data_IF_046622266074
#
_entry.id   IF_046622266074
#
_cell.length_a   1.000
_cell.length_b   1.000
_cell.length_c   1.000
_cell.angle_alpha   90.00
_cell.angle_beta   90.00
_cell.angle_gamma   90.00
#
_symmetry.space_group_name_H-M   'P 1'
#
loop_
_entity.id
_entity.type
_entity.pdbx_description
1 polymer ?
#
# COMPACT_ATOMS: atom_id res chain seq x y z
N UNK A 1 2.18 -16.40 -27.96
CA UNK A 1 2.49 -15.29 -27.55
C UNK A 1 3.53 -15.37 -28.00
N UNK A 2 4.69 -14.46 -28.61
CA UNK A 2 5.43 -14.60 -29.17
C UNK A 2 6.55 -14.08 -28.13
N UNK A 3 7.67 -14.23 -27.98
CA UNK A 3 8.58 -13.99 -26.86
C UNK A 3 9.13 -12.42 -26.76
N UNK A 4 9.05 -11.87 -28.11
CA UNK A 4 9.07 -10.29 -28.06
C UNK A 4 8.17 -9.45 -27.21
N UNK A 5 6.99 -9.96 -27.36
CA UNK A 5 5.37 -9.62 -27.04
C UNK A 5 5.47 -9.68 -24.91
N UNK A 6 6.00 -11.03 -24.48
CA UNK A 6 6.22 -10.97 -23.09
C UNK A 6 7.08 -10.18 -22.42
N UNK A 7 8.52 -10.07 -23.65
CA UNK A 7 9.58 -9.38 -22.98
C UNK A 7 8.93 -7.48 -23.24
N UNK A 8 8.24 -6.89 -24.27
CA UNK A 8 8.14 -5.47 -23.75
C UNK A 8 6.91 -5.26 -22.72
N UNK A 9 6.17 -6.67 -22.34
CA UNK A 9 5.22 -6.92 -21.13
C UNK A 9 5.52 -6.16 -20.03
N UNK A 10 7.21 -7.68 -19.78
CA UNK A 10 7.75 -7.71 -18.90
C UNK A 10 8.53 -6.12 -18.49
N UNK A 11 9.26 -5.90 -19.11
CA UNK A 11 9.64 -4.56 -19.39
C UNK A 11 8.89 -3.20 -18.95
N UNK A 12 7.53 -2.90 -19.48
CA UNK A 12 6.36 -2.48 -19.13
C UNK A 12 6.31 -2.18 -17.84
N UNK A 13 6.12 -3.06 -17.22
CA UNK A 13 5.84 -3.46 -16.19
C UNK A 13 6.69 -2.54 -15.05
N UNK A 14 8.26 -3.21 -15.41
CA UNK A 14 8.76 -2.42 -14.48
C UNK A 14 8.99 -1.28 -14.57
N UNK A 15 9.08 -0.74 -15.59
CA UNK A 15 8.93 0.50 -15.82
C UNK A 15 7.80 1.46 -15.05
N UNK A 16 7.18 0.93 -15.09
CA UNK A 16 5.52 1.57 -14.52
C UNK A 16 5.58 1.53 -12.88
N UNK A 17 6.14 0.69 -12.25
CA UNK A 17 6.34 0.46 -10.99
C UNK A 17 7.38 1.83 -10.52
N UNK A 18 8.13 1.70 -10.99
CA UNK A 18 9.32 2.90 -10.92
C UNK A 18 8.69 4.13 -11.30
N UNK A 19 8.00 4.19 -12.20
CA UNK A 19 6.96 5.67 -12.72
C UNK A 19 6.66 5.95 -10.95
N UNK A 20 5.65 4.86 -10.71
CA UNK A 20 4.94 5.56 -9.90
C UNK A 20 5.74 5.69 -8.66
N UNK A 21 6.57 5.12 -8.51
CA UNK A 21 7.81 4.68 -7.22
C UNK A 21 8.65 6.48 -7.23
N UNK A 22 8.84 7.16 -8.46
CA UNK A 22 9.49 8.21 -8.54
C UNK A 22 8.30 9.70 -8.38
N UNK A 23 6.90 9.27 -8.82
CA UNK A 23 6.23 10.12 -8.44
C UNK A 23 5.92 10.11 -6.37
N UNK A 24 6.07 8.84 -5.96
CA UNK A 24 5.98 9.11 -4.22
C UNK A 24 7.01 9.75 -3.79
N UNK A 25 8.15 9.55 -4.49
CA UNK A 25 9.33 10.56 -3.61
C UNK A 25 9.25 11.62 -3.90
N UNK A 26 8.92 11.78 -5.23
CA UNK A 26 8.28 13.28 -5.40
C UNK A 26 7.55 13.70 -4.15
N UNK A 27 6.78 13.36 -4.06
CA UNK A 27 5.60 13.64 -2.41
C UNK A 27 6.31 14.07 -1.51
N UNK A 28 6.69 12.97 -1.16
CA UNK A 28 7.70 12.86 -0.02
C UNK A 28 8.89 13.99 0.39
N UNK A 29 9.49 13.93 -1.08
CA UNK A 29 10.78 15.39 -1.00
C UNK A 29 10.05 16.67 -0.84
N UNK A 30 8.83 16.62 -1.68
CA UNK A 30 8.41 17.89 -1.65
C UNK A 30 7.59 18.05 -0.18
N UNK A 31 7.19 17.08 0.52
CA UNK A 31 6.87 16.97 2.15
C UNK A 31 7.80 17.75 2.75
N UNK A 32 8.92 17.30 2.71
CA UNK A 32 10.32 18.11 3.68
C UNK A 32 10.55 19.39 3.54
N UNK A 33 10.68 20.05 2.02
CA UNK A 33 11.01 21.62 1.24
C UNK A 33 10.06 22.40 1.53
N UNK A 34 8.62 21.88 1.62
CA UNK A 34 7.33 22.79 0.98
C UNK A 34 7.16 24.08 2.87
N UNK A 35 7.40 24.86 2.41
CA UNK A 35 6.78 25.88 3.52
C UNK A 35 5.36 26.04 4.21
N UNK A 36 4.33 25.18 3.24
CA UNK A 36 2.84 25.27 3.75
C UNK A 36 2.69 24.16 5.46
N UNK A 37 2.13 24.79 5.98
CA UNK A 37 1.72 24.49 7.06
C UNK A 37 0.19 23.90 7.08
N UNK A 38 0.48 21.84 7.33
CA UNK A 38 -0.57 21.60 6.91
C UNK A 38 -1.77 21.35 8.18
N UNK A 39 -2.88 21.17 7.89
CA UNK A 39 -3.65 21.32 8.86
C UNK A 39 -4.24 20.02 9.26
N UNK A 40 -5.36 19.46 10.52
CA UNK A 40 -6.32 18.45 9.89
C UNK A 40 -5.58 17.02 10.07
N UNK A 41 -4.43 16.55 10.62
CA UNK A 41 -3.25 15.84 10.07
C UNK A 41 -3.30 15.57 8.85
N UNK A 42 -3.37 16.23 7.72
CA UNK A 42 -3.27 15.95 6.51
C UNK A 42 -1.94 16.08 5.66
N UNK A 43 -0.68 15.98 6.38
CA UNK A 43 0.86 15.86 6.12
C UNK A 43 0.95 14.80 6.45
N UNK A 44 0.22 14.01 7.53
CA UNK A 44 0.81 12.56 8.05
C UNK A 44 -0.18 11.35 7.48
N UNK A 45 -1.14 12.00 7.28
CA UNK A 45 -1.86 10.98 5.92
C UNK A 45 -1.30 11.17 4.99
N UNK A 46 -0.86 12.21 3.81
CA UNK A 46 0.06 12.03 2.61
C UNK A 46 1.39 11.05 2.56
N UNK A 47 2.02 11.56 3.83
CA UNK A 47 3.31 10.93 4.37
C UNK A 47 3.26 9.26 3.97
N UNK A 48 2.12 8.86 5.14
CA UNK A 48 2.10 7.75 5.97
C UNK A 48 1.38 6.99 4.25
N UNK A 49 0.62 7.48 3.46
CA UNK A 49 0.18 6.80 2.24
C UNK A 49 1.37 6.78 1.21
N UNK A 50 2.27 7.93 1.24
CA UNK A 50 3.51 7.62 0.06
C UNK A 50 4.44 6.64 0.46
N UNK A 51 4.74 6.68 1.72
CA UNK A 51 5.68 5.73 2.47
C UNK A 51 5.28 4.06 2.02
N UNK A 52 3.62 4.04 2.54
CA UNK A 52 2.91 2.56 2.52
C UNK A 52 3.24 2.34 0.80
N UNK A 53 2.81 2.82 0.20
CA UNK A 53 2.77 2.66 -1.20
C UNK A 53 4.32 2.44 -2.29
N UNK A 54 4.90 3.30 -1.26
CA UNK A 54 6.44 2.95 -1.94
C UNK A 54 6.91 1.71 -1.09
N UNK A 55 6.86 1.04 0.07
CA UNK A 55 6.92 -0.27 0.63
C UNK A 55 6.46 -1.10 -0.08
N UNK A 56 4.88 -1.02 -0.23
CA UNK A 56 4.07 -1.96 -1.19
C UNK A 56 4.60 -2.28 -2.70
N UNK A 57 5.34 -1.73 -3.67
CA UNK A 57 5.50 -1.38 -4.79
C UNK A 57 6.67 -2.32 -5.12
N UNK A 58 7.92 -1.48 -3.58
CA UNK A 58 8.90 -2.40 -3.98
C UNK A 58 8.89 -3.79 -3.50
N UNK A 59 7.87 -3.76 -2.73
CA UNK A 59 7.59 -5.76 -2.22
C UNK A 59 7.16 -6.08 -3.32
N UNK A 60 6.21 -5.63 -4.29
CA UNK A 60 5.89 -6.57 -5.58
C UNK A 60 7.05 -6.24 -6.74
N UNK A 61 7.77 -5.51 -6.66
CA UNK A 61 8.76 -5.74 -7.68
C UNK A 61 9.51 -6.69 -7.05
N UNK A 62 10.03 -6.83 -5.79
CA UNK A 62 10.98 -7.63 -5.22
C UNK A 62 10.31 -9.42 -5.42
N UNK A 63 9.19 -9.18 -5.86
CA UNK A 63 8.35 -10.27 -5.63
C UNK A 63 8.35 -11.27 -7.04
N UNK A 64 8.54 -9.77 -8.06
CA UNK A 64 8.27 -10.38 -9.35
C UNK A 64 9.55 -10.69 -10.47
N UNK A 65 10.54 -9.34 -9.62
CA UNK A 65 12.02 -9.58 -10.11
C UNK A 65 13.02 -10.24 -9.42
N UNK A 66 13.20 -9.87 -8.17
CA UNK A 66 14.32 -10.20 -7.50
C UNK A 66 14.15 -11.71 -7.02
N UNK A 67 15.05 -12.42 -6.32
CA UNK A 67 15.31 -13.67 -6.00
C UNK A 67 14.40 -14.42 -5.04
N UNK A 68 13.96 -15.48 -5.66
CA UNK A 68 12.98 -16.69 -4.45
C UNK A 68 13.80 -17.08 -3.52
N UNK A 69 12.26 -16.55 -2.29
CA UNK A 69 12.55 -17.06 -1.00
C UNK A 69 13.28 -18.13 -0.67
N UNK A 70 14.40 -18.68 0.06
CA UNK A 70 14.46 -19.91 0.12
C UNK A 70 15.71 -20.66 -0.44
N UNK A 71 15.98 -19.99 -1.75
CA UNK A 71 17.22 -20.00 -2.54
C UNK A 71 17.99 -18.80 -2.10
N UNK A 72 17.40 -17.69 -1.97
CA UNK A 72 18.33 -16.01 -1.69
C UNK A 72 18.91 -16.62 -0.46
N UNK A 73 20.07 -15.80 -0.67
CA UNK A 73 21.06 -15.79 0.71
C UNK A 73 20.82 -14.07 1.30
N UNK A 74 20.90 -13.84 2.18
CA UNK A 74 21.03 -12.33 2.63
C UNK A 74 21.51 -11.26 1.14
N UNK A 75 22.59 -11.83 1.02
CA UNK A 75 23.80 -11.26 0.22
C UNK A 75 23.50 -10.86 -1.20
N UNK A 76 22.35 -11.93 -1.65
CA UNK A 76 21.85 -12.36 -2.87
C UNK A 76 21.76 -10.73 -3.52
N UNK A 77 22.03 -9.92 -4.62
CA UNK A 77 21.76 -9.09 -5.54
C UNK A 77 20.10 -9.41 -5.70
N UNK A 78 19.64 -7.90 -5.41
CA UNK A 78 17.73 -8.20 -5.66
C UNK A 78 17.59 -6.82 -6.90
N UNK A 79 16.94 -5.89 -5.86
CA UNK A 79 16.56 -5.24 -7.14
C UNK A 79 17.02 -3.46 -6.21
N UNK A 80 16.77 -2.83 -7.59
CA UNK A 80 17.10 -1.18 -6.62
C UNK A 80 15.67 -1.00 -6.17
N UNK A 81 16.44 -0.21 -4.93
CA UNK A 81 15.11 0.88 -3.85
C UNK A 81 15.15 1.58 -3.79
N UNK A 82 14.89 2.72 -4.33
CA UNK A 82 14.48 4.49 -5.06
C UNK A 82 13.56 4.33 -3.60
N UNK A 83 14.70 5.75 -3.16
CA UNK A 83 14.24 6.73 -1.80
C UNK A 83 13.87 7.89 -2.49
N UNK A 84 15.14 8.07 -3.25
CA UNK A 84 14.91 9.72 -3.53
C UNK A 84 14.52 10.01 -5.41
N UNK A 85 14.40 10.76 -5.79
CA UNK A 85 14.07 11.84 -7.35
C UNK A 85 15.68 11.64 -7.56
N UNK A 86 15.76 10.76 -7.91
CA UNK A 86 17.18 11.09 -9.10
C UNK A 86 16.68 11.08 -11.19
N UNK A 87 17.70 12.02 -11.65
CA UNK A 87 18.01 11.77 -12.98
C UNK A 87 19.17 10.92 -13.86
N UNK A 88 19.67 10.92 -12.49
CA UNK A 88 20.94 9.95 -12.72
C UNK A 88 20.92 8.30 -12.46
N UNK A 89 21.38 8.22 -13.93
CA UNK A 89 20.71 6.09 -13.67
C UNK A 89 22.08 5.39 -12.76
N UNK A 90 23.45 6.22 -12.50
CA UNK A 90 24.29 5.82 -11.75
C UNK A 90 23.97 5.54 -10.65
N UNK A 91 22.37 5.94 -10.21
CA UNK A 91 22.64 6.04 -8.36
C UNK A 91 20.96 5.01 -8.50
N UNK A 92 20.66 3.97 -9.62
CA UNK A 92 19.96 3.03 -10.29
C UNK A 92 20.80 1.93 -10.00
N UNK A 93 21.32 1.31 -9.10
CA UNK A 93 22.13 -0.01 -8.68
C UNK A 93 21.17 -0.96 -7.70
N UNK A 94 21.47 -2.48 -7.94
CA UNK A 94 20.88 -3.42 -6.98
C UNK A 94 21.27 -3.06 -5.86
N UNK A 95 20.75 -3.38 -4.86
CA UNK A 95 21.44 -3.67 -3.24
C UNK A 95 21.16 -5.27 -3.13
N UNK A 96 21.08 -5.69 -1.80
CA UNK A 96 21.28 -7.13 -1.25
C UNK A 96 19.89 -7.09 -0.95
N UNK A 97 19.48 -8.28 -1.02
CA UNK A 97 18.21 -8.71 -0.72
C UNK A 97 18.17 -8.57 0.97
N UNK A 98 18.86 -8.47 1.74
CA UNK A 98 18.42 -8.21 3.40
C UNK A 98 18.01 -6.60 3.51
N UNK A 99 18.64 -5.71 2.29
CA UNK A 99 19.01 -4.52 2.12
C UNK A 99 17.17 -3.99 1.88
N UNK A 100 16.89 -4.77 0.84
CA UNK A 100 15.66 -4.06 -0.04
C UNK A 100 14.58 -4.72 1.18
N UNK A 101 14.68 -5.98 2.14
CA UNK A 101 13.82 -6.39 3.11
C UNK A 101 13.75 -5.26 4.13
N UNK A 102 14.64 -4.56 4.53
CA UNK A 102 14.98 -4.06 5.40
C UNK A 102 13.98 -2.11 5.29
N UNK A 103 14.41 -2.43 4.02
CA UNK A 103 14.14 -0.87 3.60
C UNK A 103 12.28 -1.41 3.12
N UNK A 104 11.57 -1.85 2.95
CA UNK A 104 10.30 -2.08 2.68
C UNK A 104 9.79 -2.53 3.92
N UNK A 105 10.14 -3.07 5.00
CA UNK A 105 9.39 -2.85 6.03
C UNK A 105 9.46 -1.92 7.39
N UNK A 106 10.75 -1.29 7.09
CA UNK A 106 11.12 0.37 7.47
C UNK A 106 10.14 1.44 6.85
N UNK A 107 9.37 1.21 5.41
CA UNK A 107 8.81 2.05 4.75
C UNK A 107 7.22 1.56 5.52
N UNK A 108 6.59 0.68 5.34
CA UNK A 108 5.40 0.39 5.84
C UNK A 108 5.27 0.76 7.54
N UNK A 109 6.34 0.48 8.17
CA UNK A 109 6.46 0.62 9.59
C UNK A 109 6.05 1.73 10.08
N UNK A 110 6.91 2.69 9.19
CA UNK A 110 6.39 4.82 9.52
C UNK A 110 5.46 4.67 8.61
N UNK A 111 4.55 4.00 7.99
CA UNK A 111 3.28 4.28 6.92
C UNK A 111 2.38 4.29 8.65
N UNK A 112 2.47 2.77 8.74
CA UNK A 112 1.88 2.48 9.66
C UNK A 112 1.63 3.59 11.16
N UNK A 113 2.58 3.97 11.72
CA UNK A 113 2.91 5.07 13.15
C UNK A 113 2.39 6.06 11.85
N UNK A 114 2.04 6.80 11.07
CA UNK A 114 1.48 7.84 10.49
C UNK A 114 -0.03 7.86 10.35
N UNK A 115 -0.19 6.53 10.08
CA UNK A 115 -1.82 6.62 9.46
C UNK A 115 -2.37 6.30 10.84
N UNK A 116 -2.08 6.55 12.16
CA UNK A 116 -2.99 5.96 13.32
C UNK A 116 -4.01 6.63 13.85
N UNK A 117 -4.28 7.46 13.32
CA UNK A 117 -5.46 8.37 13.22
C UNK A 117 -6.29 8.46 11.47
N UNK A 118 -5.72 7.53 10.72
CA UNK A 118 -6.34 7.45 9.86
C UNK A 118 -7.78 7.37 9.78
N UNK A 119 -9.25 8.21 9.05
CA UNK A 119 -10.53 8.37 9.13
C UNK A 119 -10.68 6.83 8.90
N UNK A 120 -10.39 6.11 7.90
CA UNK A 120 -10.62 4.72 8.06
C UNK A 120 -11.14 3.63 9.54
N UNK A 121 -10.31 4.09 10.47
CA UNK A 121 -10.46 3.56 12.12
C UNK A 121 -11.83 4.29 12.43
N UNK A 122 -12.30 5.40 12.41
CA UNK A 122 -13.38 5.53 13.28
C UNK A 122 -15.06 5.32 12.10
N UNK A 123 -14.44 5.87 11.09
CA UNK A 123 -15.84 5.99 9.91
C UNK A 123 -15.76 4.66 9.25
N UNK A 124 -17.18 3.98 8.78
CA UNK A 124 -17.56 2.89 8.17
C UNK A 124 -17.70 3.29 6.69
N UNK A 125 -17.49 3.05 6.06
CA UNK A 125 -17.27 2.65 4.51
C UNK A 125 -18.78 3.35 3.87
N UNK A 126 -19.51 3.43 4.58
CA UNK A 126 -20.33 4.26 4.20
C UNK A 126 -20.60 5.49 4.32
N UNK A 127 -20.31 6.07 5.30
CA UNK A 127 -19.83 7.59 6.19
C UNK A 127 -18.64 7.80 5.46
N UNK A 128 -17.62 7.77 5.23
CA UNK A 128 -16.44 7.91 4.42
C UNK A 128 -16.49 8.35 2.91
N UNK A 129 -18.06 7.10 2.55
CA UNK A 129 -18.32 7.72 0.89
C UNK A 129 -19.40 8.57 0.98
N UNK A 130 -19.88 8.99 1.75
CA UNK A 130 -21.06 10.42 1.74
C UNK A 130 -20.69 11.26 2.51
N UNK A 131 -19.45 12.33 1.61
CA UNK A 131 -19.50 13.96 2.69
C UNK A 131 -19.95 14.41 3.27
N UNK A 132 -21.62 14.43 2.57
CA UNK A 132 -22.57 15.60 3.07
C UNK A 132 -23.32 14.79 4.32
N UNK A 133 -22.86 13.74 4.64
CA UNK A 133 -23.76 12.91 5.87
C UNK A 133 -23.05 13.48 7.26
N UNK A 134 -23.53 14.32 8.03
CA UNK A 134 -22.49 14.54 9.35
C UNK A 134 -22.39 13.44 10.53
N UNK A 135 -21.80 12.90 11.43
CA UNK A 135 -21.56 12.24 12.56
C UNK A 135 -20.58 12.70 12.84
N UNK A 136 -20.10 12.07 13.96
CA UNK A 136 -19.32 12.17 14.74
C UNK A 136 -17.55 11.53 14.54
N UNK A 137 -16.76 12.51 14.08
CA UNK A 137 -15.71 12.38 13.94
C UNK A 137 -15.58 12.39 12.35
N UNK A 138 -16.34 12.42 11.72
CA UNK A 138 -16.61 13.21 10.35
C UNK A 138 -14.85 14.03 10.10
N UNK A 139 -14.37 13.45 8.50
CA UNK A 139 -13.12 14.19 8.45
C UNK A 139 -13.45 15.43 8.07
N UNK A 140 -13.24 16.52 8.50
CA UNK A 140 -13.05 18.02 8.01
C UNK A 140 -12.59 18.47 6.72
N UNK A 141 -11.80 17.54 5.84
CA UNK A 141 -11.18 18.04 4.57
C UNK A 141 -11.96 16.76 3.86
N UNK A 142 -12.61 17.18 2.69
CA UNK A 142 -12.91 16.65 1.45
C UNK A 142 -12.50 15.36 1.23
N UNK A 143 -10.87 15.67 0.63
CA UNK A 143 -9.65 14.66 0.37
C UNK A 143 -9.81 13.78 1.47
N UNK A 144 -10.10 13.53 2.92
CA UNK A 144 -10.14 12.43 3.48
C UNK A 144 -11.03 11.54 3.36
N UNK A 145 -12.02 11.64 2.64
CA UNK A 145 -13.32 10.55 2.47
C UNK A 145 -12.59 9.84 1.29
N UNK A 146 -13.49 8.44 1.09
CA UNK A 146 -13.26 7.47 0.25
C UNK A 146 -12.10 7.12 0.91
N UNK A 147 -11.35 6.71 2.17
CA UNK A 147 -10.28 6.22 2.35
C UNK A 147 -10.44 4.18 2.23
N UNK A 148 -11.52 3.94 1.93
CA UNK A 148 -11.40 2.29 1.45
C UNK A 148 -10.86 2.28 0.36
N UNK A 149 -10.92 3.42 -0.78
CA UNK A 149 -9.89 2.80 -2.03
C UNK A 149 -8.89 3.46 -2.12
N UNK A 150 -7.91 4.19 -0.56
CA UNK A 150 -6.83 4.54 -0.90
C UNK A 150 -6.20 4.06 -0.03
N UNK A 151 -4.79 3.79 -0.27
CA UNK A 151 -3.51 3.35 0.77
C UNK A 151 -3.58 3.74 2.25
N UNK A 152 -4.69 3.04 2.95
CA UNK A 152 -5.29 3.48 4.24
C UNK A 152 -4.48 2.93 5.08
N UNK A 153 -4.72 2.85 6.35
CA UNK A 153 -4.14 2.10 7.35
C UNK A 153 -4.27 0.69 7.29
N UNK A 154 -5.33 0.05 7.05
CA UNK A 154 -5.81 -1.05 7.07
C UNK A 154 -4.69 -2.20 5.68
N UNK A 155 -4.37 -1.06 4.92
CA UNK A 155 -3.82 -1.44 3.45
C UNK A 155 -2.53 -1.87 3.80
N UNK A 156 -1.99 -0.67 4.72
CA UNK A 156 -0.59 -0.85 5.23
C UNK A 156 -0.77 -2.27 6.34
N UNK A 157 -1.35 -2.44 7.18
CA UNK A 157 -1.79 -4.11 7.65
C UNK A 157 -1.83 -5.11 6.86
N UNK A 158 -2.37 -5.22 5.74
CA UNK A 158 -2.75 -6.25 4.81
C UNK A 158 -1.17 -6.23 3.73
N UNK A 159 -0.38 -5.14 3.64
CA UNK A 159 0.95 -5.25 3.17
C UNK A 159 1.64 -5.71 4.37
N UNK A 160 2.08 -5.70 5.45
CA UNK A 160 2.67 -6.14 6.16
C UNK A 160 2.13 -7.28 6.53
N UNK A 161 0.91 -8.22 6.23
CA UNK A 161 1.07 -10.05 6.52
C UNK A 161 1.50 -10.14 5.04
N UNK A 162 1.69 -10.07 3.74
CA UNK A 162 2.17 -10.28 2.66
C UNK A 162 3.56 -10.57 2.70
N UNK A 163 4.36 -9.22 3.54
CA UNK A 163 5.94 -9.21 3.74
C UNK A 163 6.08 -9.97 4.57
N UNK A 164 5.82 -10.70 5.66
CA UNK A 164 5.95 -11.64 6.45
C UNK A 164 5.68 -12.59 6.04
N UNK A 165 4.54 -13.02 5.08
CA UNK A 165 4.50 -14.24 4.77
C UNK A 165 5.53 -14.71 3.52
N UNK A 166 5.87 -13.64 2.48
CA UNK A 166 7.04 -13.62 1.71
C UNK A 166 8.01 -14.09 2.51
N UNK A 167 8.66 -13.30 3.53
CA UNK A 167 10.21 -13.47 4.41
C UNK A 167 9.61 -15.10 4.92
N UNK A 168 9.01 -15.26 5.40
CA UNK A 168 8.93 -17.07 5.94
C UNK A 168 8.03 -16.80 7.31
N UNK A 169 7.86 -15.53 7.94
CA UNK A 169 7.35 -15.46 9.02
C UNK A 169 6.00 -15.46 9.41
N UNK A 170 5.27 -16.91 9.95
CA UNK A 170 4.10 -17.07 9.77
C UNK A 170 3.39 -16.10 11.01
N UNK A 171 4.25 -16.01 12.15
CA UNK A 171 3.09 -15.50 13.21
C UNK A 171 3.01 -14.04 13.13
N UNK A 172 3.61 -12.87 12.48
CA UNK A 172 3.36 -12.25 12.21
C UNK A 172 2.74 -11.82 10.71
N UNK A 173 3.00 -12.73 9.60
CA UNK A 173 2.08 -12.65 8.97
C UNK A 173 0.24 -12.56 9.14
N UNK A 174 0.41 -14.28 10.30
CA UNK A 174 -1.11 -14.06 10.87
C UNK A 174 -1.43 -13.18 11.63
N UNK A 175 -0.52 -12.26 12.39
CA UNK A 175 -1.17 -11.21 13.01
C UNK A 175 -1.64 -10.30 12.52
N UNK A 176 -0.89 -9.54 11.26
CA UNK A 176 -0.96 -8.54 10.54
C UNK A 176 -2.54 -9.25 9.83
N UNK A 177 -2.05 -9.85 9.15
CA UNK A 177 -4.10 -10.40 8.65
C UNK A 177 -4.50 -10.53 9.50
N UNK A 178 -4.78 -10.78 10.23
CA UNK A 178 -6.11 -11.26 11.51
C UNK A 178 -6.59 -9.74 11.77
N UNK A 179 -5.73 -8.77 12.19
CA UNK A 179 -6.08 -7.31 12.66
C UNK A 179 -6.65 -6.61 11.10
N UNK A 180 -6.36 -7.21 9.94
CA UNK A 180 -7.52 -6.44 8.87
C UNK A 180 -8.88 -7.50 8.82
N UNK A 181 -8.68 -8.57 9.04
CA UNK A 181 -10.00 -9.54 9.11
C UNK A 181 -10.85 -9.40 10.17
N UNK A 182 -10.27 -9.16 11.64
CA UNK A 182 -11.01 -9.20 12.81
C UNK A 182 -11.43 -7.48 13.15
N UNK A 183 -11.03 -6.13 11.96
CA UNK A 183 -11.43 -4.82 12.16
C UNK A 183 -13.11 -4.89 12.08
N UNK A 184 -13.18 -4.20 12.70
CA UNK A 184 -15.24 -3.48 13.43
C UNK A 184 -15.57 -2.19 13.19
N UNK A 185 -16.53 -1.73 13.04
CA UNK A 185 -16.92 -0.55 12.85
C UNK A 185 -17.49 -0.03 14.54
N UNK A 186 -17.59 0.90 14.76
CA UNK A 186 -18.33 1.35 15.90
C UNK A 186 -19.73 0.57 16.32
N UNK A 187 -20.19 0.20 15.43
CA UNK A 187 -21.33 -0.48 15.39
C UNK A 187 -21.21 -2.02 15.53
N UNK A 188 -20.42 -2.78 15.85
CA UNK A 188 -19.73 -3.88 15.65
C UNK A 188 -19.42 -4.77 14.89
N UNK A 189 -19.82 -4.47 13.64
CA UNK A 189 -20.26 -4.85 12.39
C UNK A 189 -18.97 -5.24 11.50
N UNK A 190 -18.36 -5.81 10.58
CA UNK A 190 -17.21 -6.17 10.05
C UNK A 190 -16.66 -5.28 9.28
N UNK A 191 -15.89 -4.37 9.32
CA UNK A 191 -15.42 -3.17 8.40
C UNK A 191 -15.02 -4.10 7.16
N UNK A 192 -14.57 -5.18 7.11
CA UNK A 192 -14.29 -5.58 5.87
C UNK A 192 -14.87 -6.87 5.70
N UNK A 193 -15.86 -7.18 4.85
CA UNK A 193 -17.13 -8.25 4.60
C UNK A 193 -16.25 -9.55 3.47
N UNK A 194 -16.46 -10.65 3.22
CA UNK A 194 -15.94 -11.03 2.78
C UNK A 194 -17.28 -11.60 1.61
N UNK A 195 -17.07 -11.58 0.49
CA UNK A 195 -18.05 -11.84 -1.08
C UNK A 195 -18.65 -13.14 -0.86
N UNK A 196 -19.74 -12.84 -0.14
CA UNK A 196 -21.25 -14.03 -0.63
C UNK A 196 -21.41 -14.67 -1.60
N UNK A 197 -21.51 -15.79 -1.93
CA UNK A 197 -21.88 -16.48 -3.23
C UNK A 197 -22.71 -15.70 -3.80
N UNK A 198 -23.74 -14.73 -3.12
CA UNK A 198 -24.68 -14.20 -3.79
C UNK A 198 -24.32 -12.90 -4.32
N UNK A 199 -23.59 -11.90 -3.79
CA UNK A 199 -22.94 -10.86 -3.97
C UNK A 199 -22.12 -11.26 -5.27
N UNK A 200 -21.52 -12.15 -4.86
CA UNK A 200 -20.60 -13.08 -6.63
C UNK A 200 -21.49 -13.27 -7.70
N UNK A 201 -22.82 -13.34 -7.66
CA UNK A 201 -23.78 -14.11 -8.67
C UNK A 201 -24.65 -12.96 -9.28
N UNK A 202 -24.72 -11.59 -7.96
CA UNK A 202 -25.55 -10.75 -8.75
C UNK A 202 -24.44 -9.34 -9.36
N UNK A 203 -23.23 -9.80 -9.31
CA UNK A 203 -22.34 -9.19 -10.52
C UNK A 203 -22.70 -10.17 -11.69
N UNK A 204 -22.98 -9.45 -12.69
CA UNK A 204 -23.18 -9.91 -14.18
C UNK A 204 -21.86 -10.04 -14.80
N UNK A 205 -21.23 -10.72 -15.51
CA UNK A 205 -20.27 -10.83 -16.27
C UNK A 205 -19.44 -9.02 -16.70
N UNK A 206 -18.83 -8.72 -16.02
CA UNK A 206 -17.79 -7.59 -16.36
C UNK A 206 -18.15 -6.74 -15.21
N UNK A 207 -19.13 -6.15 -14.25
CA UNK A 207 -19.42 -5.67 -13.30
C UNK A 207 -18.07 -6.23 -12.19
N UNK A 208 -17.98 -5.02 -11.95
CA UNK A 208 -16.01 -4.50 -10.75
C UNK A 208 -16.79 -5.37 -9.42
N UNK A 209 -16.61 -6.32 -9.16
CA UNK A 209 -16.20 -7.16 -7.79
C UNK A 209 -15.25 -6.20 -6.93
N UNK A 210 -14.28 -5.61 -7.26
CA UNK A 210 -13.30 -4.75 -6.41
C UNK A 210 -13.90 -3.64 -6.42
N UNK A 211 -14.96 -3.02 -7.23
CA UNK A 211 -15.67 -1.80 -7.01
C UNK A 211 -17.29 -1.97 -6.06
N UNK A 212 -17.22 -3.15 -5.65
CA UNK A 212 -18.82 -3.86 -4.92
C UNK A 212 -18.23 -3.98 -3.42
N UNK A 213 -17.61 -3.99 -2.86
CA UNK A 213 -16.70 -4.38 -1.03
C UNK A 213 -16.51 -2.45 -0.78
N UNK A 214 -17.78 -2.22 -0.81
CA UNK A 214 -18.94 -1.41 0.01
C UNK A 214 -18.73 -1.31 1.26
#
# INVERSE_FOLDING_TARGET
>A
YTHETSENAIESLWKKYYQCIVHLNNVLGNLETTGVTFTNGNEALIKGEALGLRGFLHLELLRLFGPVPGEATASSPAIPYQEEMTKDPENLHTITYKEVWGKIIRDLSAAEELLCEDPILVGSNRQLNQPAYDWEGKPQDEWQFYRQVRFNYYAVKGAKARYYHWIGDKENAIKYAKEVINAKNEDGTSKFELATEATYSLSGAGSNLVMKCE
#
